data_IF_185683430768
#
_entry.id   IF_185683430768
#
_cell.length_a   1.000
_cell.length_b   1.000
_cell.length_c   1.000
_cell.angle_alpha   90.00
_cell.angle_beta   90.00
_cell.angle_gamma   90.00
#
_symmetry.space_group_name_H-M   'P 1'
#
loop_
_entity.id
_entity.type
_entity.pdbx_description
1 polymer ?
#
# COMPACT_ATOMS: atom_id res chain seq x y z
N UNK A 1 -2.17 -15.07 -10.10
CA UNK A 1 -2.28 -13.66 -9.49
C UNK A 1 -3.67 -12.89 -9.09
N UNK A 2 -3.59 -11.96 -8.36
CA UNK A 2 -4.75 -10.87 -8.07
C UNK A 2 -4.26 -9.42 -8.18
N UNK A 3 -5.33 -8.87 -8.91
CA UNK A 3 -4.75 -7.24 -8.53
C UNK A 3 -5.97 -6.40 -7.53
N UNK A 4 -5.61 -5.64 -6.95
CA UNK A 4 -6.25 -4.68 -6.44
C UNK A 4 -6.63 -3.07 -6.68
N UNK A 5 -7.42 -2.60 -7.28
CA UNK A 5 -7.83 -1.35 -7.75
C UNK A 5 -7.90 -0.10 -6.73
N UNK A 6 -7.28 0.80 -7.10
CA UNK A 6 -7.00 1.71 -6.28
C UNK A 6 -8.40 1.57 -4.95
N UNK A 7 -9.55 1.18 -5.13
CA UNK A 7 -10.40 1.55 -3.92
C UNK A 7 -10.24 0.06 -2.99
N UNK A 8 -9.72 -0.81 -3.61
CA UNK A 8 -9.24 -2.15 -3.25
C UNK A 8 -7.76 -1.35 -2.03
N UNK A 9 -7.11 -1.44 -2.95
CA UNK A 9 -5.84 -0.68 -2.11
C UNK A 9 -6.14 0.67 -0.81
N UNK A 10 -7.03 1.44 -0.99
CA UNK A 10 -7.60 2.36 -0.01
C UNK A 10 -8.35 1.47 1.39
N UNK A 11 -9.01 -0.01 1.35
CA UNK A 11 -9.29 -0.78 1.89
C UNK A 11 -8.32 -1.34 2.54
N UNK A 12 -7.65 -1.63 1.78
CA UNK A 12 -6.39 -2.81 2.36
C UNK A 12 -5.40 -1.94 3.37
N UNK A 13 -5.30 -0.88 2.88
CA UNK A 13 -4.08 0.04 3.66
C UNK A 13 -4.69 1.05 4.88
N UNK A 14 -6.15 1.18 4.48
CA UNK A 14 -6.79 2.43 5.77
C UNK A 14 -6.01 3.94 4.62
N UNK A 15 -5.52 3.79 4.12
CA UNK A 15 -4.77 5.37 3.33
C UNK A 15 -6.01 5.91 2.21
N UNK A 16 -5.86 7.19 2.66
CA UNK A 16 -6.71 8.06 1.19
C UNK A 16 -6.47 7.42 -0.38
N UNK A 17 -6.77 7.94 -1.05
CA UNK A 17 -6.34 7.75 -2.09
C UNK A 17 -5.52 8.91 -2.58
N UNK A 18 -5.31 9.74 -1.81
CA UNK A 18 -3.84 11.28 -2.03
C UNK A 18 -2.83 10.30 -1.41
N UNK A 19 -2.86 10.13 0.14
CA UNK A 19 -1.91 9.59 0.44
C UNK A 19 -1.16 8.59 -0.34
N UNK A 20 -1.79 7.89 -0.92
CA UNK A 20 -1.26 6.49 -1.69
C UNK A 20 -0.44 7.34 -2.63
N UNK A 21 -0.74 8.29 -3.69
CA UNK A 21 -0.15 8.59 -4.39
C UNK A 21 0.97 9.77 -4.20
N UNK A 22 1.13 9.99 -3.08
CA UNK A 22 2.12 10.94 -2.43
C UNK A 22 3.81 9.76 -1.96
N UNK A 23 2.80 8.96 -1.34
CA UNK A 23 4.00 7.74 -1.14
C UNK A 23 4.64 7.45 -2.38
N UNK A 24 3.46 7.23 -3.32
CA UNK A 24 4.34 6.24 -4.87
C UNK A 24 5.64 7.89 -5.15
N UNK A 25 4.91 8.82 -4.79
CA UNK A 25 6.20 10.33 -5.58
C UNK A 25 7.29 10.01 -4.87
N UNK A 26 7.11 9.72 -3.46
CA UNK A 26 8.33 9.47 -2.72
C UNK A 26 9.04 8.26 -2.82
N UNK A 27 8.81 7.26 -3.47
CA UNK A 27 8.98 6.08 -3.92
C UNK A 27 8.97 4.97 -2.66
N UNK A 28 8.02 5.63 -1.78
CA UNK A 28 7.57 4.72 -0.54
C UNK A 28 6.51 3.63 -0.33
N UNK A 29 6.06 3.47 -1.68
CA UNK A 29 4.56 2.64 -2.05
C UNK A 29 5.13 1.70 -3.16
N UNK A 30 4.54 0.34 -3.10
CA UNK A 30 4.53 -0.06 -4.83
C UNK A 30 4.18 0.87 -5.92
N UNK A 31 4.80 0.33 -7.28
CA UNK A 31 4.12 1.19 -8.39
C UNK A 31 3.11 -0.43 -8.52
N UNK A 32 1.85 0.21 -9.28
CA UNK A 32 0.75 -0.42 -10.00
C UNK A 32 1.09 -1.02 -11.12
N UNK A 33 0.78 -2.09 -12.07
CA UNK A 33 1.01 -2.35 -13.27
C UNK A 33 -0.25 -2.04 -13.92
N UNK A 34 0.07 -1.66 -15.30
CA UNK A 34 -0.66 -1.21 -16.35
C UNK A 34 -1.60 -2.79 -16.83
N UNK A 35 -3.02 -2.42 -16.75
CA UNK A 35 -3.93 -3.51 -16.93
C UNK A 35 -4.49 -3.45 -18.54
N UNK A 36 -3.88 -2.06 -18.60
CA UNK A 36 -4.48 -1.40 -20.16
C UNK A 36 -3.95 -0.14 -20.48
N UNK A 37 -4.63 0.68 -21.30
CA UNK A 37 -4.27 1.88 -21.70
C UNK A 37 -4.53 2.33 -20.69
N UNK A 38 -5.46 2.45 -20.12
CA UNK A 38 -5.80 3.05 -18.51
C UNK A 38 -6.48 3.01 -17.39
N UNK A 39 -6.08 1.92 -17.53
CA UNK A 39 -6.15 0.77 -16.15
C UNK A 39 -5.07 0.52 -15.83
N UNK A 40 -5.09 0.87 -14.63
CA UNK A 40 -3.76 0.23 -13.38
C UNK A 40 -4.30 -0.54 -11.80
N UNK A 41 -3.16 -1.34 -11.79
CA UNK A 41 -4.12 -2.08 -10.45
C UNK A 41 -2.91 -2.36 -9.75
N UNK A 42 -2.68 -3.11 -8.39
CA UNK A 42 -1.84 -3.44 -7.51
C UNK A 42 -1.46 -4.94 -7.43
N UNK A 43 -0.93 -5.44 -7.75
CA UNK A 43 -0.55 -6.94 -7.19
C UNK A 43 -0.49 -7.22 -5.58
N UNK A 44 -1.35 -8.21 -5.35
CA UNK A 44 -1.56 -8.51 -3.90
C UNK A 44 -0.17 -8.74 -3.38
N UNK A 45 0.64 -9.55 -4.13
CA UNK A 45 1.98 -9.88 -3.59
C UNK A 45 2.08 -8.59 -3.18
N UNK A 46 2.51 -7.62 -3.85
CA UNK A 46 3.53 -6.14 -4.05
C UNK A 46 2.78 -5.64 -2.55
N UNK A 47 1.29 -5.64 -2.19
CA UNK A 47 0.91 -4.98 -1.35
C UNK A 47 1.35 -5.76 0.09
N UNK A 48 1.07 -7.03 0.20
CA UNK A 48 1.51 -7.76 1.29
C UNK A 48 3.04 -7.73 1.78
N UNK A 49 4.37 -7.48 0.93
CA UNK A 49 5.54 -7.15 0.87
C UNK A 49 5.49 -5.94 1.82
N UNK A 50 4.78 -5.16 0.86
CA UNK A 50 5.07 -3.48 1.67
C UNK A 50 4.48 -3.52 2.91
N UNK A 51 3.20 -4.38 3.31
CA UNK A 51 2.55 -4.44 4.74
C UNK A 51 3.92 -4.65 5.63
N UNK A 52 3.94 -5.59 5.39
CA UNK A 52 4.86 -6.54 6.13
C UNK A 52 6.59 -5.86 6.56
N UNK A 53 6.79 -4.77 5.70
CA UNK A 53 7.96 -3.96 5.90
C UNK A 53 7.47 -2.60 6.74
N UNK A 54 6.25 -2.71 7.00
CA UNK A 54 5.86 -0.98 7.65
C UNK A 54 6.40 -1.04 9.30
N UNK A 55 7.10 -0.05 9.67
CA UNK A 55 7.57 0.01 10.78
C UNK A 55 6.75 0.20 12.01
N UNK A 56 6.55 -0.49 13.07
CA UNK A 56 5.67 -0.52 14.08
C UNK A 56 5.19 1.28 14.55
N UNK A 57 4.00 1.50 14.26
CA UNK A 57 3.80 2.94 14.55
C UNK A 57 4.30 3.17 15.81
N UNK A 58 4.57 2.50 17.17
CA UNK A 58 5.18 2.61 18.27
C UNK A 58 6.34 1.79 18.48
N UNK A 59 7.47 2.79 18.60
CA UNK A 59 8.85 1.62 18.82
C UNK A 59 8.69 1.57 20.43
N UNK A 60 7.48 1.89 20.43
CA UNK A 60 7.40 1.68 21.28
C UNK A 60 6.59 0.67 21.77
N UNK A 61 6.20 1.56 21.55
CA UNK A 61 5.76 0.61 22.09
C UNK A 61 5.46 0.05 21.94
N UNK A 62 5.81 -0.29 22.27
CA UNK A 62 5.04 -1.09 22.42
C UNK A 62 4.29 -0.84 22.80
N UNK A 63 4.47 -0.90 23.37
CA UNK A 63 4.25 -1.38 23.31
C UNK A 63 3.88 -1.94 23.86
N UNK A 64 3.76 -1.97 24.10
CA UNK A 64 3.09 -1.96 23.90
C UNK A 64 2.35 -2.40 24.14
N UNK A 65 2.30 -2.37 23.85
CA UNK A 65 1.81 -2.42 24.10
C UNK A 65 1.72 -2.51 24.34
N UNK A 66 1.64 -2.29 24.22
CA UNK A 66 1.48 -3.12 24.43
C UNK A 66 0.68 -3.00 24.53
#
# INVERSE_FOLDING_TARGET
>A
MRFFRIRDVEKFTGLSRASIYRLMRESKFPRPVRLGERAVAWTIDDLEIWAENRPLASSRSTKSGV
#
